data_IF_064893093249
#
_entry.id   IF_064893093249
#
_cell.length_a   1.000
_cell.length_b   1.000
_cell.length_c   1.000
_cell.angle_alpha   90.00
_cell.angle_beta   90.00
_cell.angle_gamma   90.00
#
_symmetry.space_group_name_H-M   'P 1'
#
loop_
_entity.id
_entity.type
_entity.pdbx_description
1 polymer ?
#
# COMPACT_ATOMS: atom_id res chain seq x y z
N UNK A 1 -87.57 36.38 17.67
CA UNK A 1 -87.61 35.39 18.57
C UNK A 1 -85.81 34.96 18.65
N UNK A 2 -85.43 35.40 19.74
CA UNK A 2 -85.22 34.11 20.98
C UNK A 2 -84.71 33.34 20.78
N UNK A 3 -83.67 32.66 21.73
CA UNK A 3 -83.12 32.93 22.80
C UNK A 3 -81.87 31.99 22.90
N UNK A 4 -80.64 32.74 23.89
CA UNK A 4 -79.83 32.57 24.54
C UNK A 4 -80.14 31.38 25.84
N UNK A 5 -79.18 30.97 25.94
CA UNK A 5 -77.57 30.70 27.34
C UNK A 5 -76.90 30.17 27.24
N UNK A 6 -75.99 30.46 27.99
CA UNK A 6 -74.68 29.64 28.25
C UNK A 6 -74.70 28.83 29.23
N UNK A 7 -73.46 28.14 29.85
CA UNK A 7 -72.87 26.92 29.90
C UNK A 7 -72.80 26.45 31.57
N UNK A 8 -71.67 25.50 31.74
CA UNK A 8 -70.39 25.70 32.67
C UNK A 8 -69.35 24.46 32.05
N UNK A 9 -68.35 25.13 33.10
CA UNK A 9 -67.26 24.69 33.04
C UNK A 9 -66.42 23.42 33.99
N UNK A 10 -65.58 22.63 33.75
CA UNK A 10 -64.79 21.77 34.54
C UNK A 10 -63.39 21.61 34.08
N UNK A 11 -62.87 22.48 35.43
CA UNK A 11 -61.42 22.36 35.80
C UNK A 11 -60.62 20.57 35.74
N UNK A 12 -59.79 20.73 36.02
CA UNK A 12 -58.21 20.19 37.11
C UNK A 12 -56.91 19.71 36.42
N UNK A 13 -56.19 20.91 36.91
CA UNK A 13 -54.64 20.50 36.38
C UNK A 13 -54.01 19.05 37.11
N UNK A 14 -52.56 19.03 36.47
CA UNK A 14 -51.69 18.20 36.81
C UNK A 14 -51.03 16.92 37.63
N UNK A 15 -50.48 15.94 37.76
CA UNK A 15 -49.12 16.28 36.96
C UNK A 15 -48.22 15.03 36.22
N UNK A 16 -47.42 15.04 35.64
CA UNK A 16 -45.94 14.69 36.01
C UNK A 16 -46.18 12.33 36.02
N UNK A 17 -45.30 11.98 34.74
CA UNK A 17 -45.77 10.46 34.85
C UNK A 17 -43.70 10.57 34.54
N UNK A 18 -42.78 10.42 35.63
CA UNK A 18 -41.62 10.02 36.06
C UNK A 18 -41.96 8.10 35.43
N UNK A 19 -41.37 8.18 34.27
CA UNK A 19 -40.95 6.85 34.03
C UNK A 19 -39.72 6.41 34.94
N UNK A 20 -40.34 5.64 35.36
CA UNK A 20 -39.20 4.84 36.48
C UNK A 20 -38.16 3.35 35.71
N UNK A 21 -37.09 4.01 35.62
CA UNK A 21 -36.23 3.28 35.60
C UNK A 21 -36.53 1.16 35.82
N UNK A 22 -36.56 0.35 34.81
CA UNK A 22 -36.18 -0.57 35.10
C UNK A 22 -35.05 -1.23 34.58
N UNK A 23 -33.94 -1.12 35.18
CA UNK A 23 -32.62 -1.70 35.25
C UNK A 23 -32.78 -3.63 35.05
N UNK A 24 -33.01 -3.95 34.00
CA UNK A 24 -32.36 -5.51 33.84
C UNK A 24 -31.20 -5.32 33.20
N UNK A 25 -30.26 -5.75 34.29
CA UNK A 25 -28.76 -6.20 33.80
C UNK A 25 -28.53 -7.38 33.27
N UNK A 26 -28.54 -7.62 32.40
CA UNK A 26 -28.16 -8.88 31.60
C UNK A 26 -26.77 -8.91 31.02
N UNK A 27 -25.88 -9.50 32.30
CA UNK A 27 -24.96 -10.04 32.42
C UNK A 27 -24.27 -9.93 31.10
N UNK A 28 -23.51 -9.11 30.57
CA UNK A 28 -22.70 -9.73 29.12
C UNK A 28 -21.17 -10.11 29.40
N UNK A 29 -21.26 -10.91 29.05
CA UNK A 29 -19.71 -11.46 28.72
C UNK A 29 -18.62 -10.79 28.47
N UNK A 30 -17.41 -10.86 29.13
CA UNK A 30 -16.81 -9.77 28.72
C UNK A 30 -16.55 -9.81 27.19
N UNK A 31 -17.01 -8.79 25.82
CA UNK A 31 -16.77 -8.62 24.71
C UNK A 31 -15.45 -8.52 24.43
N UNK A 32 -14.55 -9.69 24.40
CA UNK A 32 -12.96 -9.56 23.87
C UNK A 32 -12.84 -8.75 22.98
N UNK A 33 -11.71 -7.62 23.78
CA UNK A 33 -11.38 -6.72 23.10
C UNK A 33 -10.76 -6.92 21.83
N UNK A 34 -11.05 -5.97 20.75
CA UNK A 34 -9.85 -6.97 19.37
C UNK A 34 -8.44 -6.75 19.57
N UNK A 35 -7.79 -8.09 19.34
CA UNK A 35 -6.60 -8.32 19.40
C UNK A 35 -5.86 -7.36 18.77
N UNK A 36 -5.69 -5.96 19.00
CA UNK A 36 -4.81 -5.13 18.47
C UNK A 36 -3.42 -5.01 18.51
N UNK A 37 -3.12 -5.73 20.15
CA UNK A 37 -1.90 -6.05 20.18
C UNK A 37 -0.95 -6.88 19.34
N UNK A 38 -1.49 -7.62 18.41
CA UNK A 38 -0.79 -8.04 17.44
C UNK A 38 -0.27 -7.02 16.12
N UNK A 39 -1.25 -6.68 15.49
CA UNK A 39 -0.81 -5.48 14.57
C UNK A 39 0.21 -4.11 15.03
N UNK A 40 -0.54 -3.75 16.46
CA UNK A 40 0.73 -2.41 16.73
C UNK A 40 2.28 -3.13 17.15
N UNK A 41 2.69 -4.83 17.60
CA UNK A 41 3.65 -4.89 18.09
C UNK A 41 4.09 -5.00 16.42
N UNK A 42 3.75 -5.70 15.65
CA UNK A 42 4.06 -6.00 14.35
C UNK A 42 4.41 -4.63 13.68
N UNK A 43 3.78 -3.70 13.73
CA UNK A 43 3.73 -1.97 13.33
C UNK A 43 5.50 -1.74 13.97
N UNK A 44 5.91 -2.19 14.90
CA UNK A 44 7.13 -1.85 15.52
C UNK A 44 8.15 -2.58 14.88
N UNK A 45 7.60 -3.99 14.44
CA UNK A 45 8.88 -4.43 13.70
C UNK A 45 8.93 -3.46 12.65
N UNK A 46 7.59 -3.27 11.49
CA UNK A 46 7.75 -2.84 10.14
C UNK A 46 8.36 -1.46 9.85
N UNK A 47 8.28 -0.42 11.45
CA UNK A 47 9.13 0.69 11.06
C UNK A 47 10.23 0.42 11.56
N UNK A 48 11.20 -0.75 12.14
CA UNK A 48 12.37 -0.81 12.29
C UNK A 48 13.12 -1.29 10.79
N UNK A 49 12.25 -2.17 10.21
CA UNK A 49 12.85 -2.65 8.76
C UNK A 49 12.45 -1.57 7.86
N UNK A 50 11.69 -1.02 7.88
CA UNK A 50 11.67 0.08 6.64
C UNK A 50 12.68 1.12 6.85
N UNK A 51 13.32 1.46 8.01
CA UNK A 51 14.37 2.10 8.47
C UNK A 51 16.19 1.48 7.92
N UNK A 52 15.80 0.34 7.68
CA UNK A 52 16.49 -0.76 6.84
C UNK A 52 16.84 -0.71 5.71
N UNK A 53 15.35 -0.45 5.00
CA UNK A 53 15.41 -0.44 3.87
C UNK A 53 15.22 -2.26 3.10
N UNK A 54 14.45 -2.52 3.97
CA UNK A 54 14.17 -4.06 3.41
C UNK A 54 13.11 -4.37 2.78
N UNK A 55 12.24 -4.22 2.48
CA UNK A 55 11.12 -3.62 1.72
C UNK A 55 10.65 -5.18 1.47
N UNK A 56 11.03 -6.08 1.12
CA UNK A 56 10.94 -7.70 1.58
C UNK A 56 10.68 -8.06 2.21
N UNK A 57 11.37 -8.05 3.81
CA UNK A 57 11.17 -8.41 4.89
C UNK A 57 10.07 -7.42 5.78
N UNK A 58 9.77 -6.16 4.96
CA UNK A 58 8.69 -5.83 5.65
C UNK A 58 7.17 -6.57 5.15
N UNK A 59 7.08 -6.98 3.67
CA UNK A 59 6.31 -7.70 3.31
C UNK A 59 6.14 -9.35 4.09
N UNK A 60 7.07 -9.67 4.54
CA UNK A 60 6.84 -11.50 5.23
C UNK A 60 6.62 -10.38 6.74
N UNK A 61 7.22 -9.92 6.62
CA UNK A 61 6.57 -9.70 8.68
C UNK A 61 5.18 -9.18 8.68
N UNK A 62 5.28 -8.37 7.67
CA UNK A 62 3.47 -7.63 7.69
C UNK A 62 2.48 -8.83 7.37
N UNK A 63 2.91 -10.19 6.20
CA UNK A 63 1.88 -10.91 5.54
C UNK A 63 1.66 -11.69 6.73
N UNK A 64 2.62 -12.50 7.98
CA UNK A 64 2.60 -13.23 8.95
C UNK A 64 1.92 -12.32 10.66
N UNK A 65 1.84 -10.76 10.58
CA UNK A 65 0.70 -10.01 11.38
C UNK A 65 -0.75 -10.43 10.64
N UNK A 66 -0.61 -10.38 9.41
CA UNK A 66 -2.40 -10.08 8.78
C UNK A 66 -2.76 -11.49 8.97
N UNK A 67 -2.37 -12.84 9.01
CA UNK A 67 -2.77 -14.09 9.28
C UNK A 67 -2.82 -14.80 10.59
N UNK A 68 -2.31 -14.02 11.66
CA UNK A 68 -2.35 -14.11 13.26
C UNK A 68 -3.28 -13.23 13.59
N UNK A 69 -3.70 -12.14 13.63
CA UNK A 69 -4.07 -10.79 13.65
C UNK A 69 -5.79 -11.06 13.21
N UNK A 70 -6.50 -10.67 14.01
CA UNK A 70 -8.27 -10.61 13.79
C UNK A 70 -8.21 -10.34 12.84
N UNK A 71 -9.41 -10.60 11.60
CA UNK A 71 -9.55 -9.99 9.92
C UNK A 71 -10.20 -8.99 10.33
N UNK A 72 -11.40 -8.05 10.82
CA UNK A 72 -12.36 -7.77 11.52
C UNK A 72 -11.69 -6.77 12.55
N UNK A 73 -10.70 -6.20 12.87
CA UNK A 73 -10.03 -5.17 13.12
C UNK A 73 -9.67 -4.51 12.75
N UNK A 74 -10.06 -3.17 13.15
CA UNK A 74 -9.81 -1.87 12.38
C UNK A 74 -8.60 -1.51 12.63
N UNK A 75 -7.73 -2.15 13.57
CA UNK A 75 -5.75 -1.90 13.29
C UNK A 75 -5.41 -2.61 12.43
N UNK A 76 -5.57 -3.46 11.67
CA UNK A 76 -5.41 -4.16 10.74
C UNK A 76 -4.93 -2.81 9.79
N UNK A 77 -5.15 -2.14 9.32
CA UNK A 77 -5.14 -0.80 8.43
C UNK A 77 -2.98 -0.70 8.59
N UNK A 78 -2.69 -0.55 9.85
CA UNK A 78 -1.68 0.06 10.45
C UNK A 78 -0.14 -1.30 9.66
N UNK A 79 -0.93 -2.31 9.34
CA UNK A 79 -0.09 -3.61 9.05
C UNK A 79 0.07 -3.37 7.15
N UNK A 80 -1.45 -4.01 6.42
CA UNK A 80 -1.89 -3.55 5.25
C UNK A 80 -1.43 -2.09 4.68
N UNK A 81 -1.44 -1.01 5.15
CA UNK A 81 -1.06 0.11 4.08
C UNK A 81 0.18 -0.19 4.07
N UNK A 82 1.27 -0.12 4.87
CA UNK A 82 2.62 -0.76 4.64
C UNK A 82 3.24 -1.78 4.03
N UNK A 83 2.27 -2.73 3.96
CA UNK A 83 2.37 -3.88 3.28
C UNK A 83 2.14 -3.84 1.61
N UNK A 84 1.09 -3.22 1.67
CA UNK A 84 0.77 -2.81 -0.09
C UNK A 84 1.61 -1.78 -0.68
N UNK A 85 2.61 -0.65 0.17
CA UNK A 85 3.56 0.35 -0.12
C UNK A 85 4.60 -0.31 -0.52
N UNK A 86 4.83 -1.53 0.46
CA UNK A 86 6.34 -2.42 0.54
C UNK A 86 6.06 -3.65 -1.01
N UNK A 87 4.74 -3.93 -1.32
CA UNK A 87 4.68 -4.77 -2.41
C UNK A 87 4.63 -3.52 -3.62
N UNK A 88 4.62 -2.04 -4.08
CA UNK A 88 4.53 -1.34 -5.07
C UNK A 88 6.12 -0.85 -5.11
N UNK A 89 6.56 -1.23 -4.25
CA UNK A 89 7.91 -0.68 -4.37
C UNK A 89 8.87 -2.04 -4.91
N UNK A 90 8.43 -3.49 -4.18
CA UNK A 90 8.94 -4.65 -4.95
C UNK A 90 8.77 -4.87 -6.14
N UNK A 91 7.51 -4.38 -6.64
CA UNK A 91 7.50 -4.33 -8.28
C UNK A 91 5.87 -5.44 -8.27
N UNK A 92 5.50 -6.20 -6.90
CA UNK A 92 4.34 -7.18 -7.26
C UNK A 92 3.06 -6.17 -6.84
N UNK A 93 2.60 -6.84 -7.94
CA UNK A 93 0.86 -5.79 -8.22
C UNK A 93 -0.05 -6.68 -7.90
N UNK A 94 0.22 -7.75 -7.99
CA UNK A 94 -0.70 -8.95 -7.75
C UNK A 94 -1.46 -9.04 -6.52
N UNK A 95 -0.21 -9.19 -5.28
CA UNK A 95 -0.52 -9.63 -4.22
C UNK A 95 -1.07 -8.01 -3.49
N UNK A 96 -0.63 -7.03 -4.18
CA UNK A 96 -1.15 -5.35 -3.18
C UNK A 96 -2.68 -5.43 -3.50
N UNK A 97 -2.81 -6.16 -4.56
CA UNK A 97 -4.50 -5.81 -4.81
C UNK A 97 -5.09 -6.81 -3.96
N UNK A 98 -4.81 -8.04 -3.60
CA UNK A 98 -5.26 -8.90 -2.92
C UNK A 98 -5.42 -8.38 -1.94
N UNK A 99 -4.32 -8.17 -0.95
CA UNK A 99 -4.19 -7.49 0.21
C UNK A 99 -5.57 -6.87 0.59
N UNK A 100 -5.47 -5.59 -0.18
CA UNK A 100 -6.52 -4.32 -0.21
C UNK A 100 -7.91 -5.15 -0.40
N UNK A 101 -8.30 -6.13 -1.31
CA UNK A 101 -9.06 -6.63 -1.39
C UNK A 101 -10.14 -7.46 0.17
N UNK A 102 -9.23 -7.99 0.60
CA UNK A 102 -9.34 -8.56 1.95
C UNK A 102 -9.66 -7.31 3.41
N UNK A 103 -9.78 -6.56 3.16
CA UNK A 103 -9.77 -5.26 4.26
C UNK A 103 -11.49 -5.53 4.51
N UNK A 104 -11.88 -5.51 5.61
CA UNK A 104 -13.37 -5.31 5.94
C UNK A 104 -14.28 -4.28 5.21
N UNK A 105 -15.05 -4.28 4.77
CA UNK A 105 -15.86 -3.51 4.62
C UNK A 105 -16.24 -2.24 4.93
N UNK A 106 -16.10 -1.86 6.42
CA UNK A 106 -15.49 -0.78 7.14
C UNK A 106 -14.45 0.44 6.88
N UNK A 107 -13.77 -0.81 6.16
CA UNK A 107 -12.44 0.35 6.14
C UNK A 107 -12.80 0.97 4.65
N UNK A 108 -12.91 0.11 3.42
CA UNK A 108 -12.73 0.44 2.61
C UNK A 108 -13.32 2.29 2.10
N UNK A 109 -14.25 2.79 3.13
CA UNK A 109 -14.84 3.94 2.91
C UNK A 109 -13.73 4.81 3.24
N UNK A 110 -12.53 4.12 4.48
CA UNK A 110 -11.23 5.56 4.49
C UNK A 110 -10.23 5.89 3.18
N UNK A 111 -10.21 7.57 3.07
CA UNK A 111 -9.82 7.69 2.09
C UNK A 111 -8.06 7.54 1.68
N UNK A 112 -7.48 6.91 3.12
CA UNK A 112 -5.99 5.97 2.28
C UNK A 112 -6.26 5.14 1.98
N UNK A 113 -7.25 4.03 2.16
CA UNK A 113 -7.66 2.85 1.50
C UNK A 113 -7.98 2.93 0.06
N UNK A 114 -8.83 3.63 -0.39
CA UNK A 114 -9.02 4.24 -1.49
C UNK A 114 -7.90 4.67 -2.82
N UNK A 115 -7.21 5.74 -1.43
CA UNK A 115 -5.90 6.03 -2.40
C UNK A 115 -4.97 4.95 -2.84
N UNK A 116 -4.83 4.30 -2.28
CA UNK A 116 -3.79 3.09 -2.28
C UNK A 116 -4.62 2.12 -3.05
N UNK A 117 -5.53 1.89 -3.16
CA UNK A 117 -6.69 1.42 -4.23
C UNK A 117 -6.17 1.72 -5.65
N UNK A 118 -6.60 2.79 -5.63
CA UNK A 118 -6.51 3.84 -6.94
C UNK A 118 -4.64 3.59 -7.33
N UNK A 119 -4.02 4.07 -6.06
CA UNK A 119 -2.46 4.00 -6.56
C UNK A 119 -2.03 2.85 -7.28
N UNK A 120 -2.82 1.34 -6.77
CA UNK A 120 -2.31 -0.04 -7.00
C UNK A 120 -3.32 0.03 -9.11
N UNK A 121 -4.18 0.59 -8.99
CA UNK A 121 -4.76 0.63 -10.48
C UNK A 121 -4.23 1.45 -11.17
N UNK A 122 -3.63 2.83 -10.93
CA UNK A 122 -2.94 3.44 -11.69
C UNK A 122 -1.38 2.76 -12.10
N UNK A 123 -1.19 2.39 -11.67
CA UNK A 123 0.43 1.59 -11.50
C UNK A 123 0.42 0.69 -12.16
N UNK A 124 -0.81 -0.35 -12.13
CA UNK A 124 -1.09 -1.49 -13.19
C UNK A 124 -1.74 -1.26 -14.40
N UNK A 125 -2.22 -0.25 -14.37
CA UNK A 125 -2.75 0.76 -15.81
C UNK A 125 -1.84 1.07 -16.58
N UNK A 126 -0.46 1.61 -16.00
CA UNK A 126 0.76 1.88 -16.47
C UNK A 126 0.40 3.77 -16.80
N UNK A 127 -0.33 4.31 -15.58
CA UNK A 127 -0.93 5.93 -15.77
C UNK A 127 0.08 6.85 -15.31
N UNK A 128 1.43 6.97 -15.14
CA UNK A 128 2.78 7.50 -15.03
C UNK A 128 2.32 8.98 -14.49
N UNK A 129 1.48 9.55 -15.66
CA UNK A 129 1.16 11.12 -15.17
C UNK A 129 0.85 10.82 -13.83
N UNK A 130 -0.58 10.28 -13.62
CA UNK A 130 -1.84 10.17 -11.94
C UNK A 130 -1.05 9.59 -11.38
N UNK A 131 0.03 8.90 -11.64
CA UNK A 131 0.73 8.26 -10.19
C UNK A 131 1.59 9.30 -9.57
N UNK A 132 2.13 9.91 -9.70
CA UNK A 132 2.46 11.02 -9.09
C UNK A 132 1.88 11.87 -8.21
N UNK A 133 0.58 13.01 -8.90
CA UNK A 133 -0.47 13.22 -8.48
C UNK A 133 -1.32 12.84 -7.17
N UNK A 134 -1.23 11.40 -7.76
CA UNK A 134 -2.14 10.19 -6.42
C UNK A 134 -0.75 10.01 -5.09
N UNK A 135 -0.04 9.83 -5.39
CA UNK A 135 0.63 9.74 -4.41
C UNK A 135 1.18 11.37 -3.55
N UNK A 136 1.21 12.78 -3.82
CA UNK A 136 0.73 13.92 -2.73
C UNK A 136 -0.36 13.85 -2.85
N UNK A 137 -1.48 13.29 -3.03
CA UNK A 137 -2.68 13.45 -2.77
C UNK A 137 -2.62 12.43 -1.49
N UNK A 138 -2.00 11.35 -1.63
CA UNK A 138 -1.68 9.97 -0.18
C UNK A 138 -1.03 10.94 0.42
N UNK A 139 0.32 11.64 0.38
CA UNK A 139 0.87 12.56 1.35
C UNK A 139 0.27 13.01 2.48
N UNK A 140 -0.49 13.71 1.74
CA UNK A 140 -1.55 14.91 2.01
C UNK A 140 -2.75 13.80 3.59
N UNK A 141 -2.99 12.64 2.94
CA UNK A 141 -3.75 11.69 3.60
C UNK A 141 -2.97 11.37 4.89
N UNK A 142 -2.19 10.72 4.75
CA UNK A 142 -1.03 10.55 5.56
C UNK A 142 -0.36 11.58 6.84
N UNK A 143 -0.72 12.70 6.55
CA UNK A 143 -0.60 13.70 7.47
C UNK A 143 -1.71 13.33 8.37
N UNK A 144 -3.00 12.87 8.30
CA UNK A 144 -3.84 13.20 9.35
C UNK A 144 -3.83 11.55 10.31
N UNK A 145 -2.59 10.99 10.10
CA UNK A 145 -2.90 10.02 11.20
C UNK A 145 -1.31 10.42 12.31
N UNK A 146 -1.62 9.79 13.39
CA UNK A 146 -0.61 9.82 14.26
C UNK A 146 0.94 9.44 14.25
N UNK A 147 1.70 10.17 14.66
CA UNK A 147 3.03 9.00 14.86
C UNK A 147 3.00 8.16 15.75
N UNK A 148 3.58 6.88 14.98
CA UNK A 148 4.94 7.06 14.30
C UNK A 148 4.73 6.66 12.99
N UNK A 149 3.42 6.35 12.50
CA UNK A 149 2.31 5.96 11.21
C UNK A 149 2.93 7.09 9.91
N UNK A 150 2.49 7.98 10.00
CA UNK A 150 2.71 9.63 9.35
C UNK A 150 4.23 9.41 8.88
N UNK A 151 5.00 9.00 9.99
CA UNK A 151 6.45 8.95 9.50
C UNK A 151 6.85 7.68 8.70
N UNK A 152 6.23 6.66 8.79
CA UNK A 152 6.64 5.25 7.77
C UNK A 152 5.49 4.94 6.72
N UNK A 153 4.90 5.64 6.71
CA UNK A 153 4.01 6.00 5.16
C UNK A 153 4.59 6.55 4.02
N UNK A 154 5.36 7.95 4.92
CA UNK A 154 6.22 9.21 3.98
C UNK A 154 7.44 8.34 3.10
N UNK A 155 8.08 7.57 4.35
CA UNK A 155 9.06 7.03 3.75
C UNK A 155 8.58 5.92 2.60
N UNK A 156 7.88 4.86 2.91
CA UNK A 156 7.66 4.52 1.59
C UNK A 156 6.97 4.95 0.54
N UNK A 157 5.98 5.69 0.74
CA UNK A 157 5.43 6.69 -0.61
C UNK A 157 7.14 7.20 -1.56
N UNK A 158 8.03 7.85 -0.23
CA UNK A 158 9.12 7.91 -1.39
C UNK A 158 9.90 7.14 -2.05
N UNK A 159 10.17 6.02 -1.28
CA UNK A 159 10.83 5.02 -2.07
C UNK A 159 10.01 4.56 -2.84
N UNK A 160 8.94 4.20 -2.85
CA UNK A 160 7.81 3.97 -4.17
C UNK A 160 8.52 4.59 -5.46
N UNK A 161 8.02 5.90 -5.11
CA UNK A 161 8.52 7.10 -6.11
C UNK A 161 9.51 6.96 -7.24
N UNK A 162 10.55 6.49 -5.68
CA UNK A 162 12.35 6.67 -6.71
C UNK A 162 12.25 5.31 -7.20
N UNK A 163 11.89 4.08 -6.38
CA UNK A 163 11.65 3.31 -7.00
C UNK A 163 11.00 3.00 -8.67
N UNK A 164 10.17 3.57 -8.67
CA UNK A 164 8.81 3.72 -9.51
C UNK A 164 9.51 4.50 -10.85
N UNK A 165 10.04 5.35 -10.83
CA UNK A 165 11.17 6.61 -11.51
C UNK A 165 12.07 5.75 -11.82
N UNK A 166 12.81 4.88 -11.04
CA UNK A 166 14.32 4.51 -11.33
C UNK A 166 13.43 2.48 -12.39
N UNK A 167 12.56 1.81 -12.24
CA UNK A 167 11.81 1.22 -13.21
C UNK A 167 12.03 1.81 -14.44
N UNK A 168 10.73 3.24 -14.05
CA UNK A 168 10.31 3.82 -15.56
C UNK A 168 11.74 4.09 -16.51
N UNK A 169 13.17 5.05 -15.93
CA UNK A 169 14.44 5.46 -16.06
C UNK A 169 14.77 3.50 -17.58
N UNK A 170 14.89 2.62 -16.80
CA UNK A 170 14.99 1.28 -17.60
C UNK A 170 14.44 1.01 -18.42
N UNK A 171 13.21 1.03 -18.27
CA UNK A 171 12.22 0.58 -19.41
C UNK A 171 12.54 1.93 -20.51
N UNK A 172 12.45 3.36 -20.27
CA UNK A 172 12.90 4.11 -21.39
C UNK A 172 14.07 3.87 -21.95
N UNK A 173 15.24 3.36 -21.35
CA UNK A 173 16.32 3.24 -21.99
C UNK A 173 16.41 2.05 -23.28
N UNK A 174 15.26 0.54 -22.58
CA UNK A 174 15.25 -0.29 -23.15
C UNK A 174 14.23 -0.38 -24.55
N UNK A 175 13.18 0.74 -24.59
CA UNK A 175 12.34 1.16 -25.18
C UNK A 175 12.12 1.81 -26.58
N UNK A 176 13.59 3.23 -26.34
CA UNK A 176 13.69 3.84 -26.99
C UNK A 176 15.31 3.82 -27.64
N UNK A 177 15.30 4.35 -28.41
CA UNK A 177 16.92 4.53 -29.14
C UNK A 177 17.06 6.17 -29.19
N UNK A 178 16.35 6.91 -29.32
CA UNK A 178 15.84 8.00 -29.13
C UNK A 178 14.70 8.86 -28.58
N UNK A 179 14.53 10.01 -27.37
CA UNK A 179 13.48 10.30 -26.70
C UNK A 179 13.10 11.46 -26.22
N UNK A 180 12.13 12.19 -26.93
CA UNK A 180 12.04 13.79 -26.55
C UNK A 180 12.13 13.77 -25.08
N UNK A 181 12.18 15.05 -24.82
CA UNK A 181 12.69 15.49 -23.31
C UNK A 181 10.88 15.97 -23.01
N UNK A 182 10.29 16.14 -23.36
CA UNK A 182 8.76 16.43 -23.09
C UNK A 182 7.70 15.13 -22.53
N UNK A 183 8.38 14.01 -23.73
CA UNK A 183 7.87 12.04 -23.21
C UNK A 183 8.51 11.78 -22.28
N UNK A 184 9.52 12.38 -21.96
CA UNK A 184 10.39 11.62 -20.71
C UNK A 184 10.23 12.49 -19.28
N UNK A 185 9.91 13.69 -19.92
CA UNK A 185 8.85 14.48 -17.97
C UNK A 185 7.70 13.98 -17.76
N UNK A 186 6.63 13.76 -19.28
CA UNK A 186 5.71 12.85 -18.47
C UNK A 186 5.51 11.94 -18.05
N UNK A 187 6.67 10.84 -18.24
CA UNK A 187 7.05 9.55 -17.90
C UNK A 187 7.49 9.44 -15.95
N UNK A 188 8.31 10.75 -15.98
CA UNK A 188 9.48 10.82 -14.58
C UNK A 188 8.20 11.75 -13.64
N UNK A 189 7.11 12.29 -14.16
CA UNK A 189 6.56 13.53 -13.40
C UNK A 189 7.61 14.33 -12.78
N UNK A 190 9.07 14.91 -13.78
CA UNK A 190 9.63 16.21 -13.15
C UNK A 190 9.51 17.04 -14.49
N UNK A 191 10.22 18.39 -13.77
CA UNK A 191 10.88 19.24 -14.45
C UNK A 191 12.06 19.01 -15.50
N UNK A 192 12.19 19.69 -15.83
CA UNK A 192 13.71 19.58 -17.39
C UNK A 192 14.78 19.68 -16.43
N UNK A 193 14.54 20.38 -15.76
CA UNK A 193 16.07 21.12 -15.23
C UNK A 193 16.64 19.60 -13.93
N UNK A 194 16.19 18.93 -13.58
CA UNK A 194 16.30 17.77 -12.56
C UNK A 194 16.33 17.01 -13.77
N UNK A 195 15.70 16.11 -14.81
CA UNK A 195 15.23 15.32 -16.18
C UNK A 195 17.44 14.90 -16.43
N UNK A 196 17.90 16.45 -16.95
CA UNK A 196 19.06 16.51 -17.98
C UNK A 196 19.92 15.71 -17.37
N UNK A 197 20.33 16.36 -16.18
CA UNK A 197 21.15 15.75 -15.19
C UNK A 197 21.06 14.23 -14.44
N UNK A 198 19.82 13.96 -14.17
CA UNK A 198 19.89 13.09 -13.95
C UNK A 198 19.92 11.39 -14.78
N UNK A 199 19.49 12.23 -15.90
CA UNK A 199 19.82 11.53 -17.06
C UNK A 199 21.44 11.18 -17.61
N UNK A 200 21.68 12.10 -17.64
CA UNK A 200 23.75 12.14 -17.87
C UNK A 200 24.12 11.20 -16.70
N UNK A 201 23.92 11.61 -15.38
CA UNK A 201 24.31 10.60 -14.55
C UNK A 201 24.41 9.32 -14.98
N UNK A 202 22.97 8.87 -16.00
CA UNK A 202 22.85 7.04 -16.14
C UNK A 202 23.11 7.20 -17.63
N UNK A 203 24.21 7.86 -18.15
CA UNK A 203 24.49 7.96 -19.21
C UNK A 203 24.48 7.55 -20.31
N UNK A 204 23.17 8.62 -20.41
CA UNK A 204 22.03 9.08 -21.52
C UNK A 204 23.06 10.03 -21.96
N UNK A 205 22.79 10.63 -23.53
CA UNK A 205 23.59 11.80 -24.25
C UNK A 205 22.44 12.64 -24.36
N UNK A 206 21.99 13.97 -24.16
CA UNK A 206 21.44 14.84 -24.48
C UNK A 206 21.69 15.88 -25.74
N UNK A 207 21.15 15.98 -26.51
CA UNK A 207 21.05 16.98 -27.50
C UNK A 207 20.06 18.21 -27.51
N UNK A 208 20.91 19.38 -26.94
CA UNK A 208 20.18 20.58 -26.75
C UNK A 208 19.67 20.98 -28.03
N UNK A 209 19.60 20.86 -29.26
CA UNK A 209 19.51 21.42 -30.66
C UNK A 209 17.92 21.05 -30.92
N UNK A 210 17.76 19.83 -30.59
CA UNK A 210 16.70 18.73 -30.92
C UNK A 210 15.77 18.88 -29.64
N UNK A 211 16.36 18.55 -28.52
CA UNK A 211 15.88 18.63 -26.97
C UNK A 211 15.42 16.95 -27.18
N UNK A 212 16.14 16.12 -27.55
CA UNK A 212 15.99 14.82 -27.47
C UNK A 212 17.06 13.90 -26.73
N UNK A 213 16.94 12.70 -25.56
CA UNK A 213 17.87 12.15 -24.88
C UNK A 213 17.63 10.83 -26.05
N UNK A 214 19.38 10.55 -25.88
CA UNK A 214 19.56 9.10 -26.40
C UNK A 214 20.01 8.30 -25.26
N UNK A 215 19.29 6.92 -24.78
CA UNK A 215 19.12 6.43 -23.77
C UNK A 215 20.54 5.44 -24.15
N UNK A 216 20.75 4.87 -22.92
CA UNK A 216 21.84 3.68 -23.41
C UNK A 216 21.46 2.70 -22.90
N UNK A 217 21.23 1.65 -24.01
CA UNK A 217 20.55 0.35 -23.21
C UNK A 217 21.51 -0.15 -22.06
N UNK A 218 20.97 -0.73 -21.33
CA UNK A 218 21.13 -1.20 -19.86
C UNK A 218 21.96 -2.48 -20.49
N UNK A 219 23.28 -2.72 -19.87
CA UNK A 219 24.02 -4.08 -20.65
C UNK A 219 23.20 -4.93 -19.68
N UNK A 220 23.00 -6.22 -20.45
CA UNK A 220 21.76 -7.23 -20.23
C UNK A 220 22.89 -7.28 -18.76
N UNK A 221 22.48 -8.01 -17.57
CA UNK A 221 22.61 -8.52 -16.16
C UNK A 221 23.58 -9.91 -16.78
N UNK A 222 24.51 -10.17 -17.00
CA UNK A 222 25.07 -11.32 -17.56
C UNK A 222 24.81 -12.46 -15.98
N UNK A 223 23.10 -12.80 -16.57
CA UNK A 223 22.40 -13.66 -15.54
C UNK A 223 23.63 -14.70 -15.77
N UNK A 224 24.66 -15.10 -14.58
CA UNK A 224 24.97 -16.55 -14.45
C UNK A 224 23.77 -17.26 -14.65
N UNK A 225 23.66 -17.92 -15.43
CA UNK A 225 22.21 -18.78 -15.72
C UNK A 225 23.05 -19.89 -14.96
N UNK A 226 21.82 -19.60 -13.31
CA UNK A 226 21.63 -20.53 -12.64
C UNK A 226 19.98 -20.55 -13.19
N UNK A 227 19.55 -20.95 -14.40
CA UNK A 227 19.03 -21.70 -15.01
C UNK A 227 18.66 -22.86 -14.10
N UNK A 228 18.17 -22.80 -13.25
CA UNK A 228 17.71 -24.15 -12.20
C UNK A 228 16.62 -24.84 -12.85
N UNK A 229 16.94 -25.10 -14.61
CA UNK A 229 16.41 -26.58 -14.69
C UNK A 229 17.26 -27.39 -13.10
N UNK A 230 16.12 -27.58 -12.41
CA UNK A 230 15.85 -28.83 -11.53
C UNK A 230 16.26 -30.09 -12.54
N UNK A 231 17.42 -30.23 -13.10
CA UNK A 231 17.48 -31.39 -14.47
C UNK A 231 17.46 -32.55 -13.23
N UNK A 232 16.20 -32.92 -13.92
CA UNK A 232 16.52 -34.72 -13.17
C UNK A 232 17.59 -35.21 -13.06
N UNK A 233 17.71 -35.19 -14.03
CA UNK A 233 19.47 -35.90 -14.19
C UNK A 233 20.32 -35.40 -13.20
N UNK A 234 20.22 -34.53 -12.44
CA UNK A 234 20.99 -33.93 -12.08
C UNK A 234 20.78 -34.07 -10.49
N UNK A 235 19.83 -34.26 -10.00
CA UNK A 235 18.88 -35.01 -8.76
C UNK A 235 19.10 -36.50 -8.71
N UNK A 236 18.83 -37.02 -9.60
CA UNK A 236 19.40 -38.35 -9.89
C UNK A 236 20.68 -38.80 -9.53
N UNK A 237 21.78 -37.98 -10.80
CA UNK A 237 23.10 -38.29 -9.82
C UNK A 237 23.18 -38.24 -8.28
N UNK A 238 22.94 -37.19 -7.87
CA UNK A 238 23.10 -36.90 -6.39
C UNK A 238 22.65 -38.08 -5.72
N UNK A 239 21.16 -38.58 -5.79
CA UNK A 239 20.52 -39.54 -5.39
C UNK A 239 21.51 -41.06 -5.32
N UNK A 240 21.80 -41.32 -6.89
CA UNK A 240 22.59 -42.59 -7.27
C UNK A 240 23.82 -42.06 -6.84
N UNK A 241 24.70 -41.72 -6.23
CA UNK A 241 26.20 -40.81 -5.49
C UNK A 241 25.94 -41.50 -3.84
N UNK A 242 24.31 -40.85 -3.68
CA UNK A 242 24.17 -40.99 -1.89
C UNK A 242 24.32 -42.07 -1.41
N UNK A 243 23.49 -42.73 -2.39
CA UNK A 243 22.94 -44.52 -2.16
C UNK A 243 24.16 -45.95 -2.17
N UNK A 244 24.91 -45.51 -3.42
CA UNK A 244 26.18 -45.88 -3.56
C UNK A 244 27.57 -45.72 -2.33
N UNK A 245 27.39 -44.87 -1.67
CA UNK A 245 28.28 -44.57 -0.67
C UNK A 245 27.89 -44.52 0.50
N UNK A 246 26.27 -45.05 0.67
CA UNK A 246 25.76 -45.91 1.87
C UNK A 246 25.82 -47.13 2.12
N UNK A 247 26.40 -47.88 0.66
CA UNK A 247 26.10 -49.40 0.73
C UNK A 247 27.50 -50.32 1.07
N UNK A 248 28.58 -49.14 1.25
CA UNK A 248 30.03 -49.96 1.16
C UNK A 248 31.09 -49.16 2.56
#
# INVERSE_FOLDING_TARGET
MSTDPAPPATTASAPGLSASSSSSSKNKAPERAPDDTVFRSAFAGISATVAQGQYADVVALAERADLIGDSNSPARLLVIAPMVLAYLIVDDLTPARFALSRLPEQLHGLPIVQGLNSLVALTWQRRYDQVYSRVETLVNVANDFEEPITQVLHALLRQFLDSFRERTFQLLSRAYTEVPLNLVATYLGLPAEQIIPAAQARGWAYDEASKVFKPVKPKPATATAAKTEISSLNTFHFVAHSVGKLET
#
